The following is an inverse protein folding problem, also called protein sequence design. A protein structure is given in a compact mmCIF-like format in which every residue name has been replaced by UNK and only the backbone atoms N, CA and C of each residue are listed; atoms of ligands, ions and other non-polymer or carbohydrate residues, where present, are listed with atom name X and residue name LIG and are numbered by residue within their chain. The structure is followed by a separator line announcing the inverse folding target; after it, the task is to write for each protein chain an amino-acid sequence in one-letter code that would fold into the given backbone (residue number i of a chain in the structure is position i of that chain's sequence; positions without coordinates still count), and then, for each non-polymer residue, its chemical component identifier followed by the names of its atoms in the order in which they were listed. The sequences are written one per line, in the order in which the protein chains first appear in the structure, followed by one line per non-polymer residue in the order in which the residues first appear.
data_IF_336339533506
#
_entry.id   IF_336339533506
#
_cell.length_a   1.000
_cell.length_b   1.000
_cell.length_c   1.000
_cell.angle_alpha   90.00
_cell.angle_beta   90.00
_cell.angle_gamma   90.00
#
_symmetry.space_group_name_H-M   'P 1'
#
loop_
_entity.id
_entity.type
_entity.pdbx_description
1 polymer ?
#
# COMPACT_ATOMS: atom_id res chain seq x y z
N UNK A 1 -18.58 1.07 -16.05
CA UNK A 1 -17.83 1.90 -15.45
C UNK A 1 -16.43 1.46 -15.28
N UNK A 2 -15.33 0.80 -15.53
CA UNK A 2 -14.07 0.44 -15.07
C UNK A 2 -13.41 0.96 -13.62
N UNK A 3 -13.60 1.07 -12.64
CA UNK A 3 -12.92 1.53 -11.17
C UNK A 3 -11.55 1.32 -11.30
N UNK A 4 -10.97 1.97 -11.14
CA UNK A 4 -8.97 1.78 -11.77
C UNK A 4 -8.87 1.76 -10.12
N UNK A 5 -7.79 0.98 -9.59
CA UNK A 5 -7.14 0.68 -8.65
C UNK A 5 -5.47 -0.14 -8.62
N UNK A 6 -4.89 0.39 -7.68
CA UNK A 6 -3.79 0.36 -7.88
C UNK A 6 -3.26 -0.21 -6.43
N UNK A 7 -2.49 -1.71 -7.02
CA UNK A 7 -2.25 -2.33 -5.50
C UNK A 7 -0.90 -2.50 -5.29
N UNK A 8 -0.30 -2.48 -3.89
CA UNK A 8 0.73 -2.71 -3.67
C UNK A 8 0.88 -3.95 -2.41
N UNK A 9 2.03 -5.11 -3.31
CA UNK A 9 2.48 -6.05 -1.91
C UNK A 9 3.45 -5.44 -1.31
N UNK A 10 3.11 -5.50 -0.05
CA UNK A 10 4.50 -4.82 1.30
C UNK A 10 5.40 -5.94 1.89
N UNK A 11 4.26 -7.11 1.49
CA UNK A 11 5.07 -8.23 2.34
C UNK A 11 4.58 -9.41 2.06
N UNK A 12 4.69 -10.56 2.37
CA UNK A 12 4.43 -11.69 1.66
C UNK A 12 2.82 -12.06 1.64
N UNK A 13 2.26 -11.46 3.13
CA UNK A 13 0.26 -11.15 3.68
C UNK A 13 0.32 -9.57 3.46
N UNK A 14 1.19 -8.88 3.27
CA UNK A 14 0.57 -7.25 3.49
C UNK A 14 0.15 -6.98 2.12
N UNK A 15 -0.64 -6.24 2.03
CA UNK A 15 -0.88 -5.37 0.96
C UNK A 15 -1.57 -4.08 1.61
N UNK A 16 -1.66 -3.11 0.53
CA UNK A 16 -1.98 -1.67 0.40
C UNK A 16 -2.91 -1.22 -1.09
N UNK A 17 -3.81 -1.01 -0.89
CA UNK A 17 -4.67 -0.39 -1.99
C UNK A 17 -4.90 0.83 -2.22
N UNK A 18 -5.49 1.76 -3.35
CA UNK A 18 -5.78 2.94 -3.42
C UNK A 18 -6.86 2.70 -4.59
N UNK A 19 -7.97 3.09 -4.39
CA UNK A 19 -9.37 2.83 -5.57
C UNK A 19 -8.73 4.43 -6.32
N UNK A 20 -9.94 4.93 -7.49
CA UNK A 20 -9.89 6.02 -8.13
C UNK A 20 -10.85 7.03 -7.66
N UNK A 21 -11.29 7.16 -6.11
CA UNK A 21 -11.89 7.99 -5.40
C UNK A 21 -10.98 8.40 -4.22
N UNK A 22 -9.71 8.13 -4.44
CA UNK A 22 -8.52 8.02 -3.90
C UNK A 22 -8.48 7.58 -2.21
N UNK A 23 -9.58 6.63 -1.97
CA UNK A 23 -9.58 5.82 -0.48
C UNK A 23 -8.75 4.86 -0.46
N UNK A 24 -7.44 4.62 0.55
CA UNK A 24 -6.09 4.18 0.87
C UNK A 24 -6.58 2.93 1.50
N UNK A 25 -6.51 1.74 1.71
CA UNK A 25 -7.07 0.61 2.36
C UNK A 25 -5.33 -0.06 2.58
N UNK A 26 -4.71 -0.38 3.85
CA UNK A 26 -3.71 -1.23 4.14
C UNK A 26 -4.41 -2.56 4.69
N UNK A 27 -4.18 -3.47 4.46
CA UNK A 27 -4.06 -4.57 5.35
C UNK A 27 -2.69 -5.53 6.05
N UNK A 28 -2.70 -5.34 6.93
CA UNK A 28 -1.69 -5.88 7.81
C UNK A 28 -2.07 -7.09 8.68
N UNK A 29 -1.73 -8.00 8.38
CA UNK A 29 -1.66 -9.32 9.22
C UNK A 29 -0.80 -9.55 10.29
N UNK A 30 -0.99 -8.64 11.42
CA UNK A 30 -0.56 -9.11 12.76
C UNK A 30 -0.51 -10.08 13.49
N UNK A 31 -0.77 -11.20 12.98
CA UNK A 31 -0.55 -12.36 14.06
C UNK A 31 0.60 -13.45 13.15
N UNK A 32 1.46 -13.08 12.38
CA UNK A 32 2.34 -13.55 12.20
C UNK A 32 4.01 -13.10 12.12
N UNK A 33 3.55 -11.72 12.28
CA UNK A 33 5.06 -10.79 12.64
C UNK A 33 4.74 -10.07 13.55
N UNK A 34 6.31 -10.12 14.27
CA UNK A 34 7.03 -8.89 14.83
C UNK A 34 7.63 -8.27 13.73
N UNK A 35 7.18 -6.97 13.27
CA UNK A 35 8.27 -6.69 11.96
C UNK A 35 9.51 -5.92 13.29
N UNK A 36 10.28 -5.91 12.60
CA UNK A 36 11.94 -5.09 12.74
C UNK A 36 11.58 -3.79 12.15
N UNK A 37 11.58 -2.47 12.87
CA UNK A 37 12.16 -1.29 12.42
C UNK A 37 12.63 -1.10 10.94
N UNK A 38 13.56 -2.04 10.41
CA UNK A 38 13.87 -1.96 8.98
C UNK A 38 12.93 -2.65 7.84
N UNK A 39 12.01 -3.34 8.63
CA UNK A 39 11.02 -4.12 8.28
C UNK A 39 9.62 -3.32 7.81
N UNK A 40 9.43 -2.12 9.48
CA UNK A 40 8.52 -1.48 9.34
C UNK A 40 8.81 0.05 8.29
N UNK A 41 10.13 0.37 8.01
CA UNK A 41 10.68 1.23 7.18
C UNK A 41 10.46 1.27 5.57
N UNK A 42 11.12 0.18 5.18
CA UNK A 42 10.40 -0.59 4.16
C UNK A 42 9.25 -0.87 3.52
N UNK A 43 8.21 -0.87 4.42
CA UNK A 43 7.08 -1.03 4.35
C UNK A 43 6.23 0.43 4.46
N UNK A 44 6.57 1.63 5.24
CA UNK A 44 6.00 2.60 4.60
C UNK A 44 6.64 3.50 3.46
N UNK A 45 8.16 2.57 2.75
CA UNK A 45 8.97 3.47 1.76
C UNK A 45 7.89 3.09 0.56
N UNK A 46 7.60 1.58 0.67
CA UNK A 46 6.58 1.08 -0.52
C UNK A 46 5.19 1.38 -0.52
N UNK A 47 4.77 2.51 0.43
CA UNK A 47 3.33 2.88 0.63
C UNK A 47 3.73 4.16 0.13
N UNK A 48 4.48 4.89 0.37
CA UNK A 48 4.51 6.36 -0.14
C UNK A 48 5.14 6.41 -1.89
N UNK A 49 5.67 5.28 -2.21
CA UNK A 49 5.87 5.00 -3.74
C UNK A 49 4.21 5.00 -4.14
N UNK A 50 3.60 4.10 -3.59
CA UNK A 50 2.09 3.42 -3.87
C UNK A 50 1.04 4.91 -3.88
N UNK A 51 1.41 5.88 -3.13
CA UNK A 51 0.43 7.14 -2.95
C UNK A 51 1.22 8.19 -4.00
N UNK A 52 2.58 7.86 -4.08
CA UNK A 52 2.93 9.11 -5.40
C UNK A 52 2.51 8.43 -6.13
N UNK A 53 2.66 7.27 -7.40
CA UNK A 53 2.21 6.84 -8.42
C UNK A 53 0.55 6.94 -8.41
N UNK A 54 -0.07 7.03 -7.53
CA UNK A 54 -1.52 7.48 -7.90
C UNK A 54 -1.77 8.52 -7.74
N UNK A 55 -1.24 9.22 -7.24
CA UNK A 55 -1.51 10.67 -7.72
C UNK A 55 -0.60 11.27 -9.02
N UNK A 56 -0.19 10.64 -9.65
CA UNK A 56 0.35 10.96 -11.08
C UNK A 56 -0.76 10.55 -12.22
N UNK A 57 -1.92 9.86 -11.79
CA UNK A 57 -2.95 9.80 -12.66
C UNK A 57 -3.95 10.22 -12.13
N UNK A 58 -4.02 11.12 -10.74
CA UNK A 58 -5.25 11.69 -10.46
C UNK A 58 -5.16 13.66 -11.05
N UNK A 59 -3.62 13.95 -11.05
CA UNK A 59 -3.18 15.13 -11.11
C UNK A 59 -3.46 15.63 -12.75
#
# INVERSE_FOLDING_TARGET
MITRSATAVLNNVDLATINDRGTAVVMIDGREHFMTADELKDMWAKLGVLIREFNKWNG
#
